data_IF_685629350365
#
_entry.id   IF_685629350365
#
_cell.length_a   1.000
_cell.length_b   1.000
_cell.length_c   1.000
_cell.angle_alpha   90.00
_cell.angle_beta   90.00
_cell.angle_gamma   90.00
#
_symmetry.space_group_name_H-M   'P 1'
#
loop_
_entity.id
_entity.type
_entity.pdbx_description
1 polymer ?
#
# COMPACT_ATOMS: atom_id res chain seq x y z
N UNK A 1 26.69 -35.75 29.90
CA UNK A 1 25.51 -34.48 29.72
C UNK A 1 25.50 -34.18 28.71
N UNK A 2 25.18 -34.72 27.13
CA UNK A 2 24.99 -34.25 26.00
C UNK A 2 24.43 -35.07 25.08
N UNK A 3 23.03 -35.09 25.59
CA UNK A 3 21.80 -35.84 24.90
C UNK A 3 20.58 -34.79 24.84
N UNK A 4 20.30 -33.74 25.44
CA UNK A 4 19.49 -33.30 26.09
C UNK A 4 19.09 -31.72 24.72
N UNK A 5 20.20 -31.30 24.71
CA UNK A 5 19.92 -29.93 24.01
C UNK A 5 19.66 -30.30 22.49
N UNK A 6 19.50 -31.72 21.83
CA UNK A 6 19.01 -31.68 20.18
C UNK A 6 17.95 -31.51 19.98
N UNK A 7 17.01 -31.27 21.39
CA UNK A 7 15.18 -31.91 21.28
C UNK A 7 14.58 -30.77 21.35
N UNK A 8 15.20 -29.53 21.48
CA UNK A 8 14.69 -28.38 21.92
C UNK A 8 14.77 -27.47 20.09
N UNK A 9 15.60 -27.76 19.51
CA UNK A 9 15.63 -26.91 18.16
C UNK A 9 14.58 -27.52 16.87
N UNK A 10 13.71 -28.44 17.46
CA UNK A 10 13.00 -29.35 16.40
C UNK A 10 11.46 -28.46 17.01
N UNK A 11 10.96 -28.38 17.99
CA UNK A 11 10.26 -27.64 18.19
C UNK A 11 9.18 -25.84 17.67
N UNK A 12 9.95 -25.37 17.16
CA UNK A 12 10.20 -23.84 16.63
C UNK A 12 10.02 -23.66 15.15
N UNK A 13 9.78 -24.69 14.51
CA UNK A 13 9.36 -24.39 13.17
C UNK A 13 7.83 -24.64 13.18
N UNK A 14 7.52 -23.79 13.64
CA UNK A 14 5.30 -23.59 13.92
C UNK A 14 5.60 -22.50 12.83
N UNK A 15 5.85 -23.35 11.39
CA UNK A 15 5.03 -22.50 10.50
C UNK A 15 3.35 -23.03 10.72
N UNK A 16 3.12 -21.44 10.98
CA UNK A 16 1.41 -21.39 11.27
C UNK A 16 0.86 -21.75 9.93
N UNK A 17 0.43 -23.06 9.74
CA UNK A 17 -0.63 -23.42 9.04
C UNK A 17 -2.08 -22.77 9.03
N UNK A 18 -2.28 -20.96 8.64
CA UNK A 18 -3.04 -20.67 9.25
C UNK A 18 -4.33 -21.19 7.83
N UNK A 19 -4.48 -22.36 7.85
CA UNK A 19 -5.71 -23.06 6.76
C UNK A 19 -6.83 -21.29 6.87
N UNK A 20 -6.10 -20.73 5.89
CA UNK A 20 -7.59 -19.56 5.39
C UNK A 20 -9.01 -20.58 4.65
N UNK A 21 -9.94 -20.29 5.89
CA UNK A 21 -11.46 -20.56 4.96
C UNK A 21 -11.64 -19.59 4.13
N UNK A 22 -12.37 -20.08 2.87
CA UNK A 22 -12.40 -19.36 1.75
C UNK A 22 -13.53 -19.03 1.20
N UNK A 23 -14.57 -17.97 1.57
CA UNK A 23 -16.12 -18.60 0.57
C UNK A 23 -15.63 -18.39 -0.71
N UNK A 24 -15.48 -19.14 -1.66
CA UNK A 24 -15.70 -18.88 -3.22
C UNK A 24 -17.30 -18.99 -3.48
N UNK A 25 -17.29 -17.65 -4.52
CA UNK A 25 -18.45 -17.57 -5.26
C UNK A 25 -18.57 -18.44 -6.83
N UNK A 26 -19.93 -18.66 -6.81
CA UNK A 26 -20.21 -19.93 -8.02
C UNK A 26 -19.89 -18.91 -9.25
N UNK A 27 -20.79 -17.52 -8.81
CA UNK A 27 -20.35 -16.48 -9.94
C UNK A 27 -20.39 -15.16 -9.18
N UNK A 28 -19.61 -14.88 -10.28
CA UNK A 28 -18.43 -13.39 -9.57
C UNK A 28 -19.27 -12.01 -9.67
N UNK A 29 -20.17 -12.33 -10.17
CA UNK A 29 -21.31 -10.99 -10.60
C UNK A 29 -22.59 -12.05 -10.57
N UNK A 30 -23.63 -11.45 -9.78
CA UNK A 30 -24.96 -11.50 -10.46
C UNK A 30 -25.87 -9.63 -10.70
N UNK A 31 -26.70 -9.95 -11.85
CA UNK A 31 -27.35 -8.71 -12.12
C UNK A 31 -28.90 -9.30 -11.87
N UNK A 32 -29.42 -8.04 -11.49
CA UNK A 32 -30.72 -8.06 -11.00
C UNK A 32 -31.37 -6.69 -11.35
N UNK A 33 -33.06 -6.63 -11.18
CA UNK A 33 -33.37 -5.09 -11.81
C UNK A 33 -33.94 -4.73 -9.60
N UNK A 34 -33.99 -3.48 -9.85
CA UNK A 34 -34.05 -2.99 -8.57
C UNK A 34 -35.49 -3.22 -7.91
N UNK A 35 -35.21 -3.94 -7.16
CA UNK A 35 -36.37 -4.51 -6.25
C UNK A 35 -36.92 -6.16 -6.00
N UNK A 36 -36.21 -6.72 -6.99
CA UNK A 36 -36.20 -8.08 -7.66
C UNK A 36 -35.14 -8.41 -6.29
N UNK A 37 -35.85 -10.13 -5.51
CA UNK A 37 -34.77 -10.29 -4.98
C UNK A 37 -32.88 -11.06 -5.32
N UNK A 38 -32.41 -11.10 -4.90
CA UNK A 38 -31.19 -11.61 -5.94
C UNK A 38 -30.48 -12.84 -4.63
N UNK A 39 -29.89 -14.20 -4.78
CA UNK A 39 -29.85 -15.23 -5.07
C UNK A 39 -27.93 -15.32 -4.88
N UNK A 40 -27.21 -15.29 -3.99
CA UNK A 40 -25.79 -15.46 -4.10
C UNK A 40 -25.41 -16.96 -3.87
N UNK A 41 -24.93 -17.74 -4.65
CA UNK A 41 -24.44 -19.45 -4.34
C UNK A 41 -23.34 -19.30 -4.11
N UNK A 42 -22.55 -19.76 -2.78
CA UNK A 42 -20.82 -20.02 -3.03
C UNK A 42 -20.62 -21.48 -1.77
N UNK A 43 -19.23 -21.69 -2.61
CA UNK A 43 -18.84 -22.98 -1.79
C UNK A 43 -17.63 -22.33 -0.59
N UNK A 44 -17.73 -23.14 0.56
CA UNK A 44 -16.61 -23.14 1.53
C UNK A 44 -15.46 -24.23 1.00
N UNK A 45 -14.05 -23.33 0.84
CA UNK A 45 -13.06 -24.36 0.99
C UNK A 45 -12.03 -24.21 2.39
N UNK A 46 -11.51 -25.44 2.27
CA UNK A 46 -10.37 -25.18 3.63
C UNK A 46 -10.60 -26.17 4.74
N UNK A 47 -11.84 -26.10 5.39
CA UNK A 47 -12.56 -26.89 6.27
C UNK A 47 -13.99 -27.05 6.29
N UNK A 48 -14.43 -28.45 6.92
CA UNK A 48 -15.78 -28.71 6.97
C UNK A 48 -16.54 -27.50 8.29
N UNK A 49 -16.80 -26.82 7.94
CA UNK A 49 -17.33 -25.44 9.02
C UNK A 49 -18.79 -26.42 9.52
N UNK A 50 -19.03 -26.66 10.61
CA UNK A 50 -19.77 -27.48 11.16
C UNK A 50 -21.14 -26.52 11.71
N UNK A 51 -20.65 -24.86 12.04
CA UNK A 51 -21.83 -24.12 12.58
C UNK A 51 -20.90 -22.58 12.68
N UNK A 52 -21.52 -21.89 11.76
CA UNK A 52 -21.16 -20.50 11.47
C UNK A 52 -21.90 -19.77 11.48
N UNK A 53 -21.51 -18.27 11.78
CA UNK A 53 -22.48 -16.91 11.47
C UNK A 53 -21.70 -16.29 10.32
N UNK A 54 -22.68 -16.07 9.50
CA UNK A 54 -22.72 -14.74 8.42
C UNK A 54 -23.38 -13.23 8.43
N UNK A 55 -22.48 -12.83 8.54
CA UNK A 55 -22.88 -11.31 8.74
C UNK A 55 -22.70 -10.52 7.39
N UNK A 56 -23.50 -10.37 6.61
CA UNK A 56 -23.73 -9.36 5.42
C UNK A 56 -23.36 -8.04 5.57
N UNK A 57 -22.49 -7.48 5.86
CA UNK A 57 -22.49 -6.03 5.46
C UNK A 57 -22.77 -5.59 4.13
N UNK A 58 -23.68 -4.73 3.52
CA UNK A 58 -23.81 -3.73 2.37
C UNK A 58 -22.43 -2.46 2.58
N UNK A 59 -21.78 -3.03 1.54
CA UNK A 59 -20.52 -1.98 1.29
C UNK A 59 -21.43 -0.86 0.64
N UNK A 60 -22.01 -0.21 0.73
CA UNK A 60 -22.09 0.85 -0.18
C UNK A 60 -21.15 1.30 -0.45
N UNK A 61 -20.64 1.33 -2.01
CA UNK A 61 -19.48 2.42 -2.45
C UNK A 61 -20.06 3.82 -2.24
N UNK A 62 -19.78 4.47 -1.20
CA UNK A 62 -19.94 5.45 -0.96
C UNK A 62 -19.72 6.29 -2.44
N UNK A 63 -20.96 6.91 -2.68
CA UNK A 63 -20.57 7.54 -3.69
C UNK A 63 -20.29 9.28 -3.46
N UNK A 64 -18.57 8.83 -3.35
CA UNK A 64 -17.78 9.92 -3.65
C UNK A 64 -18.29 10.81 -4.80
N UNK A 65 -18.29 12.42 -4.68
CA UNK A 65 -18.52 12.56 -5.77
C UNK A 65 -17.15 12.58 -6.92
N UNK A 66 -17.54 12.47 -8.28
CA UNK A 66 -16.59 12.57 -9.31
C UNK A 66 -15.96 13.15 -9.42
N UNK A 67 -14.12 12.55 -8.82
CA UNK A 67 -13.06 13.96 -8.95
C UNK A 67 -12.25 13.85 -10.05
N UNK A 68 -11.89 15.19 -10.66
CA UNK A 68 -11.57 15.06 -11.83
C UNK A 68 -9.76 14.59 -11.21
N UNK A 69 -8.44 13.60 -11.77
CA UNK A 69 -7.17 13.64 -11.44
C UNK A 69 -6.62 14.99 -11.94
N UNK A 70 -5.79 15.07 -11.21
CA UNK A 70 -4.31 15.80 -11.35
C UNK A 70 -3.12 15.12 -11.81
N UNK A 71 -2.71 14.97 -13.00
CA UNK A 71 -1.70 14.67 -13.44
C UNK A 71 -0.44 15.30 -13.70
N UNK A 72 0.76 14.84 -13.66
CA UNK A 72 1.66 15.32 -13.74
C UNK A 72 3.34 14.06 -14.03
N UNK A 73 4.12 15.01 -14.90
CA UNK A 73 4.77 14.39 -15.43
C UNK A 73 6.55 14.08 -14.59
N UNK A 74 7.06 13.11 -14.30
CA UNK A 74 8.48 13.01 -13.79
C UNK A 74 9.18 12.58 -15.09
N UNK A 75 10.65 13.19 -15.74
CA UNK A 75 11.55 12.62 -15.96
C UNK A 75 13.06 12.73 -15.58
N UNK A 76 13.60 11.47 -15.61
CA UNK A 76 14.77 11.17 -15.08
C UNK A 76 15.27 10.20 -16.43
N UNK A 77 16.27 10.94 -17.03
CA UNK A 77 17.36 10.16 -18.17
C UNK A 77 16.10 9.75 -19.25
N UNK A 78 15.94 8.50 -19.78
CA UNK A 78 15.20 7.57 -20.49
C UNK A 78 13.77 6.99 -19.48
N UNK A 79 13.91 7.31 -17.92
CA UNK A 79 12.91 6.92 -17.39
C UNK A 79 11.62 8.04 -17.01
N UNK A 80 10.44 7.78 -17.59
CA UNK A 80 9.33 8.72 -17.09
C UNK A 80 8.47 7.94 -16.37
N UNK A 81 7.45 9.18 -15.50
CA UNK A 81 6.85 8.73 -14.80
C UNK A 81 5.32 9.80 -14.92
N UNK A 82 4.65 9.08 -15.24
CA UNK A 82 3.05 9.88 -15.39
C UNK A 82 2.16 9.86 -13.44
N UNK A 83 2.52 10.59 -12.85
CA UNK A 83 1.79 10.63 -11.65
C UNK A 83 0.23 11.27 -11.70
N UNK A 84 -0.87 10.50 -11.34
CA UNK A 84 -2.22 10.78 -11.21
C UNK A 84 -2.55 10.81 -10.19
N UNK A 85 -2.97 11.63 -9.48
CA UNK A 85 -3.60 12.32 -8.21
C UNK A 85 -4.72 12.27 -7.81
N UNK A 86 -5.61 11.82 -7.10
CA UNK A 86 -6.50 12.44 -6.10
C UNK A 86 -8.07 12.06 -6.90
N UNK A 87 -7.95 11.07 -7.86
CA UNK A 87 -9.31 10.45 -8.61
C UNK A 87 -10.46 9.77 -8.21
N UNK A 88 -11.21 9.89 -8.73
CA UNK A 88 -12.70 9.15 -8.28
C UNK A 88 -13.79 8.98 -9.20
N UNK A 89 -14.40 7.89 -9.88
CA UNK A 89 -13.66 6.53 -9.41
C UNK A 89 -12.60 5.85 -10.19
N UNK A 90 -12.25 4.75 -9.38
CA UNK A 90 -11.03 3.62 -9.88
C UNK A 90 -10.63 3.50 -11.38
N UNK A 91 -11.72 3.45 -12.12
CA UNK A 91 -11.57 3.29 -13.45
C UNK A 91 -10.68 4.47 -13.98
N UNK A 92 -9.70 4.03 -14.49
CA UNK A 92 -8.76 5.44 -15.00
C UNK A 92 -7.77 4.84 -16.15
N UNK A 93 -7.75 5.26 -17.35
CA UNK A 93 -6.82 4.31 -18.07
C UNK A 93 -5.80 5.62 -19.21
N UNK A 94 -4.33 5.45 -18.75
CA UNK A 94 -3.24 6.03 -18.61
C UNK A 94 -2.20 5.76 -19.94
N UNK A 95 -2.13 6.93 -20.60
CA UNK A 95 -1.40 6.68 -22.03
C UNK A 95 -0.30 7.42 -21.71
N UNK A 96 0.76 6.57 -21.57
CA UNK A 96 2.54 7.92 -22.29
C UNK A 96 2.46 7.39 -23.52
N UNK A 97 2.61 8.54 -24.17
CA UNK A 97 3.00 8.61 -25.70
C UNK A 97 3.85 9.44 -26.25
N UNK A 98 4.91 8.33 -27.09
CA UNK A 98 6.38 8.99 -27.24
C UNK A 98 6.88 8.22 -28.74
N UNK A 99 7.81 8.96 -29.49
CA UNK A 99 7.67 7.91 -31.00
C UNK A 99 9.13 6.92 -30.55
N UNK A 100 9.77 7.07 -29.50
CA UNK A 100 10.41 5.65 -29.31
C UNK A 100 10.60 5.36 -27.94
N UNK A 101 9.57 4.41 -28.16
CA UNK A 101 8.82 3.25 -26.38
C UNK A 101 10.21 2.14 -26.13
N UNK A 102 10.79 2.13 -25.61
CA UNK A 102 11.31 0.92 -24.93
C UNK A 102 10.54 -0.26 -23.75
N UNK A 103 10.35 0.11 -22.92
CA UNK A 103 9.21 -0.20 -21.86
C UNK A 103 8.46 0.36 -21.33
N UNK A 104 7.25 -0.26 -21.14
CA UNK A 104 6.36 0.44 -20.58
C UNK A 104 5.92 -0.38 -19.25
N UNK A 105 5.54 0.09 -18.07
CA UNK A 105 4.78 -1.00 -16.93
C UNK A 105 3.27 -0.81 -16.89
N UNK A 106 2.95 -1.77 -16.01
CA UNK A 106 1.14 -1.71 -15.85
C UNK A 106 1.24 -0.37 -14.62
N UNK A 107 -0.09 0.38 -14.76
CA UNK A 107 0.21 1.21 -13.78
C UNK A 107 -0.31 1.00 -12.03
N UNK A 108 0.36 1.40 -11.25
CA UNK A 108 0.05 0.74 -9.80
C UNK A 108 -1.32 1.99 -9.47
N UNK A 109 -1.91 1.76 -8.57
CA UNK A 109 -2.56 2.00 -8.40
C UNK A 109 -3.39 2.00 -6.72
N UNK A 110 -3.28 3.13 -5.56
CA UNK A 110 -3.22 3.46 -4.16
C UNK A 110 -4.28 4.19 -4.21
N UNK A 111 -5.15 3.91 -3.00
CA UNK A 111 -6.36 4.38 -2.01
C UNK A 111 -5.37 5.67 -1.42
N UNK A 112 -5.89 7.06 -1.43
CA UNK A 112 -5.09 8.39 -0.44
C UNK A 112 -5.49 8.13 0.80
N UNK A 113 -5.89 8.60 1.59
CA UNK A 113 -5.81 9.40 3.29
C UNK A 113 -7.46 9.83 2.85
N UNK A 114 -7.55 10.75 1.86
CA UNK A 114 -8.67 11.58 1.57
C UNK A 114 -10.02 10.12 0.92
N UNK A 115 -9.57 9.08 1.19
CA UNK A 115 -10.18 7.73 0.37
C UNK A 115 -10.85 7.63 -1.46
N UNK A 116 -9.68 9.16 -1.95
CA UNK A 116 -9.90 8.73 -3.36
C UNK A 116 -8.16 7.79 -3.83
N UNK A 117 -8.39 7.78 -5.18
CA UNK A 117 -7.15 7.25 -5.68
C UNK A 117 -6.44 7.93 -6.13
N UNK A 118 -5.07 7.55 -6.30
CA UNK A 118 -3.81 7.54 -6.55
C UNK A 118 -3.38 6.46 -7.70
N UNK A 119 -2.38 7.03 -8.84
CA UNK A 119 -1.88 6.02 -9.44
C UNK A 119 -0.43 6.29 -10.35
N UNK A 120 0.04 5.76 -10.56
CA UNK A 120 1.50 5.52 -11.33
C UNK A 120 1.86 4.98 -12.40
N UNK A 121 2.21 5.18 -13.34
CA UNK A 121 2.76 4.67 -14.71
C UNK A 121 3.91 5.34 -14.75
N UNK A 122 5.03 3.70 -15.40
CA UNK A 122 6.08 3.85 -15.40
C UNK A 122 6.46 3.87 -17.18
N UNK A 123 7.26 4.46 -17.49
CA UNK A 123 8.07 3.59 -18.72
C UNK A 123 9.46 4.12 -18.77
N UNK A 124 10.10 3.33 -20.33
CA UNK A 124 11.44 3.88 -20.65
C UNK A 124 11.26 4.48 -21.81
N UNK A 125 11.91 5.69 -22.58
CA UNK A 125 11.97 6.43 -23.81
C UNK A 125 13.25 6.49 -24.11
N UNK A 126 13.03 6.62 -25.51
CA UNK A 126 14.86 6.94 -26.01
C UNK A 126 15.16 8.68 -26.07
N UNK A 127 13.79 9.23 -25.81
CA UNK A 127 13.19 10.62 -26.09
C UNK A 127 12.23 10.65 -24.73
N UNK A 128 13.03 10.71 -23.68
CA UNK A 128 12.15 11.48 -22.67
C UNK A 128 11.48 12.60 -22.60
N UNK A 129 11.54 13.54 -23.76
CA UNK A 129 11.61 15.03 -23.47
C UNK A 129 10.18 15.24 -24.49
N UNK A 130 9.77 14.07 -25.53
CA UNK A 130 8.71 14.13 -26.22
C UNK A 130 7.97 13.08 -25.53
N UNK A 131 7.50 12.68 -24.47
CA UNK A 131 6.66 11.90 -23.56
C UNK A 131 5.73 12.65 -23.47
N UNK A 132 4.54 12.29 -23.84
CA UNK A 132 3.38 13.15 -23.41
C UNK A 132 2.38 12.06 -22.56
N UNK A 133 2.19 12.50 -21.50
CA UNK A 133 1.35 11.77 -20.60
C UNK A 133 -0.54 12.25 -20.71
N UNK A 134 -1.17 11.77 -21.57
CA UNK A 134 -2.53 11.48 -21.19
C UNK A 134 -3.36 10.71 -20.52
N UNK A 135 -4.11 11.20 -19.50
CA UNK A 135 -5.26 10.43 -18.83
C UNK A 135 -6.50 10.32 -18.65
N UNK A 136 -7.63 9.26 -19.13
CA UNK A 136 -8.86 9.22 -19.17
C UNK A 136 -9.05 8.87 -18.57
N UNK A 137 -10.48 9.32 -17.93
CA UNK A 137 -11.12 9.40 -16.35
C UNK A 137 -12.48 9.76 -16.88
N UNK A 138 -13.82 8.89 -16.79
CA UNK A 138 -14.65 9.31 -16.91
C UNK A 138 -15.02 10.07 -17.89
N UNK A 139 -14.74 9.42 -19.29
CA UNK A 139 -14.75 10.12 -20.78
C UNK A 139 -14.13 11.14 -20.96
N UNK A 140 -13.56 12.02 -20.07
CA UNK A 140 -12.68 13.35 -20.28
C UNK A 140 -11.12 12.72 -20.25
N UNK A 141 -10.21 13.59 -21.28
CA UNK A 141 -9.07 13.25 -21.01
C UNK A 141 -8.34 14.50 -20.32
N UNK A 142 -7.27 14.17 -19.71
CA UNK A 142 -6.27 14.99 -18.64
C UNK A 142 -5.25 14.87 -19.08
N UNK A 143 -4.34 16.19 -19.50
CA UNK A 143 -3.37 16.21 -19.97
C UNK A 143 -2.73 16.77 -18.81
N UNK A 144 -1.14 16.49 -18.79
CA UNK A 144 -0.28 16.82 -17.70
C UNK A 144 0.06 18.79 -18.20
N UNK A 145 -0.40 19.28 -17.28
CA UNK A 145 0.18 20.20 -17.16
C UNK A 145 0.80 21.12 -16.57
N UNK A 146 2.22 20.81 -17.28
CA UNK A 146 3.31 21.61 -17.55
C UNK A 146 3.96 22.61 -16.01
N UNK A 147 4.09 22.40 -15.14
CA UNK A 147 4.42 22.71 -13.93
C UNK A 147 6.34 22.93 -14.43
N UNK A 148 6.67 23.31 -15.75
CA UNK A 148 7.66 23.92 -15.93
C UNK A 148 7.77 24.94 -14.88
N UNK A 149 9.28 24.91 -13.84
CA UNK A 149 9.53 25.61 -12.57
C UNK A 149 10.15 26.82 -13.96
N UNK A 150 9.28 27.34 -14.17
CA UNK A 150 9.27 29.40 -14.66
C UNK A 150 11.20 29.75 -14.28
N UNK A 151 12.11 29.33 -14.70
CA UNK A 151 13.54 29.86 -14.18
C UNK A 151 13.80 30.56 -15.14
N UNK A 152 12.80 31.68 -15.00
CA UNK A 152 13.14 33.15 -15.80
C UNK A 152 14.51 33.51 -15.78
N UNK A 153 15.31 33.23 -16.49
CA UNK A 153 16.60 34.34 -16.44
C UNK A 153 16.89 34.95 -17.84
N UNK A 154 16.75 36.44 -17.74
CA UNK A 154 17.62 37.33 -17.93
C UNK A 154 17.29 39.12 -17.57
N UNK A 155 18.60 39.45 -17.39
CA UNK A 155 19.02 40.29 -17.31
C UNK A 155 18.29 41.94 -16.69
N UNK A 156 19.50 42.43 -15.69
CA UNK A 156 19.47 43.62 -15.35
C UNK A 156 18.74 44.47 -14.85
N UNK A 157 18.83 44.62 -13.47
CA UNK A 157 18.98 46.06 -12.17
C UNK A 157 19.91 45.36 -11.49
N UNK A 158 21.20 45.94 -11.06
CA UNK A 158 21.81 45.88 -9.14
C UNK A 158 21.27 46.81 -8.65
N UNK A 159 21.18 47.01 -7.28
CA UNK A 159 22.36 47.37 -6.50
C UNK A 159 22.47 46.51 -5.48
N UNK A 160 23.45 46.02 -5.08
CA UNK A 160 24.47 46.12 -4.13
C UNK A 160 23.73 45.75 -2.74
N UNK A 161 24.32 44.88 -1.57
CA UNK A 161 25.47 44.73 -0.89
C UNK A 161 25.02 43.39 -0.28
N UNK A 162 26.22 42.88 0.18
CA UNK A 162 26.42 42.17 1.06
C UNK A 162 25.81 40.80 1.94
N UNK A 163 25.91 39.71 1.59
CA UNK A 163 27.12 38.92 2.54
C UNK A 163 26.62 37.30 2.30
N UNK A 164 27.67 36.45 2.92
CA UNK A 164 27.51 35.35 2.65
C UNK A 164 26.87 34.25 3.68
N UNK A 165 26.41 33.32 2.78
CA UNK A 165 26.30 31.72 3.34
C UNK A 165 26.20 30.76 2.44
N UNK A 166 26.74 29.36 2.26
CA UNK A 166 26.72 28.15 1.78
C UNK A 166 26.08 27.50 1.28
N UNK A 167 25.35 27.57 0.66
CA UNK A 167 24.17 26.48 -0.14
C UNK A 167 23.95 25.15 0.51
N UNK A 168 22.74 24.88 1.32
CA UNK A 168 22.75 23.46 1.56
C UNK A 168 21.65 22.80 0.13
N UNK A 169 22.22 21.73 0.25
CA UNK A 169 21.62 20.97 -0.85
C UNK A 169 20.28 20.28 -0.24
N UNK A 170 19.23 20.50 -0.70
CA UNK A 170 18.03 20.29 -0.95
C UNK A 170 17.82 18.39 -1.18
N UNK A 171 17.93 17.86 0.30
CA UNK A 171 17.78 16.40 0.95
C UNK A 171 15.96 16.17 0.59
N UNK A 172 15.69 15.42 -0.09
CA UNK A 172 14.13 14.68 -0.02
C UNK A 172 13.61 14.60 1.44
N UNK A 173 13.14 15.18 1.96
CA UNK A 173 12.66 14.77 3.22
C UNK A 173 11.62 13.12 3.37
N UNK A 174 11.57 12.57 4.02
CA UNK A 174 10.26 11.07 3.78
C UNK A 174 9.72 12.11 4.50
N UNK A 175 8.62 11.71 4.41
CA UNK A 175 6.92 11.59 4.97
C UNK A 175 6.72 11.31 6.10
N UNK A 176 7.01 12.24 7.11
CA UNK A 176 6.63 11.98 8.85
C UNK A 176 5.21 11.42 8.67
N UNK A 177 4.73 10.13 8.69
CA UNK A 177 3.94 9.24 8.47
C UNK A 177 3.79 9.13 10.36
N UNK A 178 2.72 9.90 10.90
CA UNK A 178 2.48 9.61 12.67
C UNK A 178 1.59 7.97 12.30
N UNK A 179 2.91 6.93 12.79
CA UNK A 179 3.28 5.69 13.22
C UNK A 179 2.43 6.16 14.89
N UNK A 180 0.94 5.88 15.22
CA UNK A 180 1.20 5.72 16.96
C UNK A 180 2.26 5.31 17.04
N UNK A 181 2.98 6.20 17.95
CA UNK A 181 3.76 6.27 19.03
C UNK A 181 3.28 5.57 20.08
N UNK A 182 3.37 4.02 20.10
CA UNK A 182 3.03 2.82 21.21
C UNK A 182 4.48 2.88 21.47
N UNK A 183 4.49 3.50 22.88
CA UNK A 183 6.11 3.40 23.80
C UNK A 183 6.50 2.05 23.56
N UNK A 184 7.42 1.94 22.83
CA UNK A 184 8.55 0.62 22.24
C UNK A 184 9.11 0.19 23.82
N UNK A 185 9.05 1.05 25.12
CA UNK A 185 9.40 0.42 26.40
C UNK A 185 8.43 -0.21 26.79
N UNK A 186 6.84 -0.27 26.81
CA UNK A 186 5.95 -0.89 27.14
C UNK A 186 5.28 -1.72 26.80
N UNK A 187 5.83 -2.01 25.17
CA UNK A 187 5.41 -3.94 24.71
C UNK A 187 6.63 -4.30 24.92
N UNK A 188 7.70 -4.02 25.16
CA UNK A 188 9.13 -4.93 25.91
C UNK A 188 8.88 -5.23 26.65
N UNK A 189 8.71 -4.42 27.81
CA UNK A 189 8.38 -5.03 28.86
C UNK A 189 6.87 -5.61 29.69
N UNK A 190 5.65 -5.47 28.60
CA UNK A 190 5.12 -6.43 28.88
C UNK A 190 4.93 -8.06 27.93
N UNK A 191 6.11 -8.58 27.50
CA UNK A 191 6.29 -9.50 26.96
C UNK A 191 7.39 -9.86 27.51
N UNK A 192 8.57 -9.01 28.09
CA UNK A 192 9.08 -9.61 29.38
C UNK A 192 8.55 -9.93 30.54
N UNK A 193 7.70 -9.48 31.23
CA UNK A 193 6.85 -9.91 32.01
C UNK A 193 6.15 -11.15 31.91
N UNK A 194 5.68 -11.39 30.56
CA UNK A 194 5.00 -12.89 30.27
C UNK A 194 5.63 -14.04 30.10
N UNK A 195 7.04 -13.67 29.44
CA UNK A 195 8.08 -14.50 29.50
C UNK A 195 8.61 -15.00 30.64
N UNK A 196 8.38 -13.63 32.20
CA UNK A 196 9.00 -14.19 33.13
C UNK A 196 7.76 -15.31 33.67
N UNK A 197 6.18 -14.94 33.42
CA UNK A 197 5.10 -15.52 34.05
C UNK A 197 5.23 -17.08 33.67
N UNK A 198 5.98 -17.53 32.28
CA UNK A 198 5.74 -18.85 31.85
C UNK A 198 6.85 -19.68 32.29
N UNK A 199 7.86 -19.10 32.23
CA UNK A 199 9.51 -19.65 32.86
C UNK A 199 9.00 -19.90 34.21
N UNK A 200 8.53 -19.20 35.13
CA UNK A 200 8.13 -19.51 36.76
C UNK A 200 7.16 -20.82 36.78
N UNK A 201 6.07 -20.11 35.62
CA UNK A 201 4.98 -21.74 35.33
C UNK A 201 5.97 -22.98 35.32
N UNK A 202 6.28 -23.06 34.38
CA UNK A 202 7.36 -24.09 34.11
C UNK A 202 8.44 -25.13 35.34
N UNK A 203 8.83 -24.24 35.74
CA UNK A 203 9.94 -24.07 37.00
C UNK A 203 9.42 -24.65 38.02
N UNK A 204 7.80 -23.88 38.06
CA UNK A 204 6.98 -24.58 39.13
C UNK A 204 6.53 -26.27 38.93
N UNK A 205 6.09 -26.34 37.50
CA UNK A 205 5.75 -27.51 37.39
C UNK A 205 6.66 -28.40 37.31
N UNK A 206 7.80 -28.82 36.89
CA UNK A 206 8.86 -29.42 36.58
C UNK A 206 9.29 -29.58 38.73
N UNK A 207 8.94 -28.40 38.94
CA UNK A 207 9.64 -28.49 40.61
C UNK A 207 8.48 -29.72 41.51
N UNK A 208 7.28 -29.21 41.04
CA UNK A 208 6.62 -30.23 41.69
C UNK A 208 6.09 -31.48 40.84
N UNK A 209 6.63 -31.91 39.45
CA UNK A 209 6.70 -33.38 39.22
C UNK A 209 7.79 -33.76 39.85
N UNK A 210 9.02 -33.25 40.35
CA UNK A 210 9.92 -33.86 40.87
C UNK A 210 9.74 -34.18 42.84
N UNK A 211 8.56 -33.09 43.17
CA UNK A 211 8.60 -33.27 44.39
C UNK A 211 7.27 -34.66 44.55
N UNK A 212 6.40 -34.85 43.26
CA UNK A 212 5.47 -35.84 43.27
C UNK A 212 5.52 -36.69 42.36
N UNK A 213 6.84 -37.53 42.37
CA UNK A 213 7.27 -38.45 41.63
C UNK A 213 8.31 -39.85 42.92
#
# INVERSE_FOLDING_TARGET
>A
MQRISSLIHLSLFWAGVMSAVELVPEHQTVIVSVGDPATLKCSVKGEAISNYYINWYRKTQERQPHTKPSVFVMKNGTNVACLVKDFYPKDIRINLESSKKITEFDPAIVVSPSGKYNAVKLGQYADSNSVTCSVQHNKEVVYSTDFEVKTNSTDHLKPTETENTKQPSKSCHEPKVHAEKVNMMSLTVLGLRMLFAKSVAINFLLTAKLLFL
#
